data_IF_048231465952
#
_entry.id   IF_048231465952
#
_cell.length_a   1.000
_cell.length_b   1.000
_cell.length_c   1.000
_cell.angle_alpha   90.00
_cell.angle_beta   90.00
_cell.angle_gamma   90.00
#
_symmetry.space_group_name_H-M   'P 1'
#
loop_
_entity.id
_entity.type
_entity.pdbx_description
1 polymer ?
#
# COMPACT_ATOMS: atom_id res chain seq x y z
N UNK A 1 -41.48 16.40 -37.69
CA UNK A 1 -40.98 16.88 -36.04
C UNK A 1 -40.02 15.52 -35.95
N UNK A 2 -38.40 14.82 -36.64
CA UNK A 2 -37.82 14.24 -36.79
C UNK A 2 -36.76 13.90 -35.47
N UNK A 3 -36.66 13.05 -34.94
CA UNK A 3 -36.13 12.81 -33.47
C UNK A 3 -34.10 12.22 -34.45
N UNK A 4 -33.26 12.22 -33.71
CA UNK A 4 -32.06 12.02 -34.26
C UNK A 4 -31.69 10.60 -33.00
N UNK A 5 -31.46 9.37 -34.06
CA UNK A 5 -31.44 8.27 -33.22
C UNK A 5 -29.79 8.56 -32.68
N UNK A 6 -29.26 8.32 -31.91
CA UNK A 6 -28.43 8.03 -30.82
C UNK A 6 -27.64 6.73 -31.04
N UNK A 7 -26.56 7.49 -31.49
CA UNK A 7 -25.31 5.93 -32.24
C UNK A 7 -24.67 5.76 -30.62
N UNK A 8 -25.04 4.50 -30.09
CA UNK A 8 -24.33 3.86 -28.70
C UNK A 8 -23.26 3.41 -29.42
N UNK A 9 -21.65 4.12 -29.10
CA UNK A 9 -20.19 3.40 -29.00
C UNK A 9 -20.45 2.08 -28.21
N UNK A 10 -19.36 0.91 -28.90
CA UNK A 10 -19.40 0.04 -28.08
C UNK A 10 -18.32 0.17 -27.27
N UNK A 11 -18.47 -0.53 -25.45
CA UNK A 11 -17.39 -0.26 -24.74
C UNK A 11 -16.27 -1.53 -24.73
N UNK A 12 -15.62 -1.01 -25.33
CA UNK A 12 -14.20 -2.33 -24.99
C UNK A 12 -14.14 -2.45 -24.02
N UNK A 13 -14.61 -3.66 -23.32
CA UNK A 13 -13.82 -4.19 -22.03
C UNK A 13 -12.31 -4.80 -22.45
N UNK A 14 -11.29 -3.91 -21.90
CA UNK A 14 -9.81 -4.89 -21.92
C UNK A 14 -9.99 -5.68 -20.71
N UNK A 15 -10.06 -6.46 -20.74
CA UNK A 15 -9.54 -7.64 -19.61
C UNK A 15 -8.18 -7.78 -19.56
N UNK A 16 -8.03 -6.90 -17.88
CA UNK A 16 -6.13 -6.99 -18.17
C UNK A 16 -6.12 -8.23 -17.22
N UNK A 17 -5.22 -8.88 -18.10
CA UNK A 17 -4.79 -10.11 -17.82
C UNK A 17 -3.41 -9.90 -16.28
N UNK A 18 -3.23 -10.21 -15.47
CA UNK A 18 -2.48 -10.11 -14.58
C UNK A 18 -1.07 -10.91 -14.73
N UNK A 19 -0.21 -10.40 -15.00
CA UNK A 19 1.10 -11.86 -14.56
C UNK A 19 1.13 -12.42 -13.87
N UNK A 20 1.56 -13.92 -13.77
CA UNK A 20 1.92 -14.36 -12.73
C UNK A 20 3.24 -14.11 -11.64
N UNK A 21 3.87 -13.40 -12.64
CA UNK A 21 5.60 -13.70 -12.34
C UNK A 21 5.69 -11.83 -11.74
N UNK A 22 6.56 -11.72 -10.31
CA UNK A 22 7.18 -10.46 -10.08
C UNK A 22 7.94 -9.90 -10.76
N UNK A 23 7.52 -9.43 -12.10
CA UNK A 23 8.63 -8.35 -12.56
C UNK A 23 8.97 -7.50 -11.45
N UNK A 24 10.26 -7.60 -11.49
CA UNK A 24 10.75 -6.15 -11.19
C UNK A 24 9.89 -4.73 -10.68
N UNK A 25 9.79 -4.28 -9.56
CA UNK A 25 9.27 -2.81 -9.91
C UNK A 25 9.55 -1.89 -10.32
N UNK A 26 8.88 -1.37 -11.30
CA UNK A 26 9.41 -0.63 -12.41
C UNK A 26 10.26 0.70 -11.98
N UNK A 27 11.55 0.87 -12.41
CA UNK A 27 12.59 1.68 -11.31
C UNK A 27 11.97 2.88 -11.76
N UNK A 28 10.93 3.31 -12.23
CA UNK A 28 10.10 4.56 -13.16
C UNK A 28 9.30 5.43 -11.77
N UNK A 29 10.18 5.30 -10.52
CA UNK A 29 9.24 6.03 -9.39
C UNK A 29 10.04 6.92 -8.11
N UNK A 30 9.78 7.28 -7.63
CA UNK A 30 10.10 7.70 -6.52
C UNK A 30 9.95 7.67 -5.27
N UNK A 31 11.43 6.65 -4.53
CA UNK A 31 11.07 6.03 -2.88
C UNK A 31 10.41 6.52 -2.16
N UNK A 32 9.63 6.14 -1.27
CA UNK A 32 9.78 6.55 -0.02
C UNK A 32 10.05 7.26 0.77
N UNK A 33 10.47 8.54 1.72
CA UNK A 33 11.51 8.79 2.83
C UNK A 33 12.06 7.26 3.40
N UNK A 34 10.64 6.84 4.20
CA UNK A 34 10.84 5.61 4.67
C UNK A 34 9.94 4.45 4.94
N UNK A 35 9.78 3.68 5.65
CA UNK A 35 8.80 1.90 5.42
C UNK A 35 8.00 3.01 6.26
N UNK A 36 7.65 3.85 7.08
CA UNK A 36 6.22 4.24 7.68
C UNK A 36 5.74 5.17 6.55
N UNK A 37 6.28 6.25 5.58
CA UNK A 37 5.46 6.81 4.97
C UNK A 37 4.60 5.96 3.75
N UNK A 38 5.72 4.77 3.06
CA UNK A 38 4.89 3.50 2.35
C UNK A 38 3.85 2.85 2.87
N UNK A 39 3.71 2.93 4.23
CA UNK A 39 2.78 1.80 5.14
C UNK A 39 1.42 2.88 5.23
N UNK A 40 1.75 4.20 5.58
CA UNK A 40 0.64 5.23 5.53
C UNK A 40 -0.15 5.46 4.45
N UNK A 41 0.70 4.99 3.23
CA UNK A 41 -0.07 5.82 1.96
C UNK A 41 -0.54 4.51 0.67
N UNK A 42 0.24 3.10 1.71
CA UNK A 42 -0.98 1.61 1.02
C UNK A 42 -2.30 1.61 1.67
N UNK A 43 -1.74 2.17 2.92
CA UNK A 43 -3.39 2.02 3.98
C UNK A 43 -4.28 2.79 3.49
N UNK A 44 -3.75 4.54 3.26
CA UNK A 44 -5.06 5.21 2.62
C UNK A 44 -5.48 4.86 1.02
N UNK A 45 -4.66 4.36 0.11
CA UNK A 45 -4.89 3.82 -1.05
C UNK A 45 -5.97 2.32 -0.59
N UNK A 46 -5.90 1.68 0.25
CA UNK A 46 -7.02 1.20 0.27
C UNK A 46 -8.16 1.33 1.04
N UNK A 47 -7.78 1.75 1.84
CA UNK A 47 -8.82 2.67 2.48
C UNK A 47 -10.09 3.63 1.30
N UNK A 48 -9.28 4.12 0.85
CA UNK A 48 -10.32 5.02 -0.22
C UNK A 48 -11.04 3.65 -1.11
N UNK A 49 -10.03 2.79 -1.63
CA UNK A 49 -10.75 2.03 -2.55
C UNK A 49 -11.68 1.02 -2.05
N UNK A 50 -12.00 0.64 -0.38
CA UNK A 50 -13.10 0.39 -0.02
C UNK A 50 -14.02 1.50 0.42
N UNK A 51 -13.93 2.66 0.38
CA UNK A 51 -14.93 3.44 0.17
C UNK A 51 -15.41 3.84 -1.72
N UNK A 52 -15.02 2.78 -2.18
CA UNK A 52 -15.79 3.12 -3.83
C UNK A 52 -14.62 4.18 -4.50
N UNK A 53 -13.70 5.02 -4.31
CA UNK A 53 -12.50 5.42 -4.82
C UNK A 53 -12.28 4.09 -6.35
N UNK A 54 -12.65 4.87 -7.42
CA UNK A 54 -11.98 4.39 -8.76
C UNK A 54 -10.34 4.72 -9.21
N UNK A 55 -9.62 4.02 -9.18
CA UNK A 55 -7.83 3.79 -9.63
C UNK A 55 -7.97 4.57 -10.86
N UNK A 56 -7.33 5.71 -11.20
CA UNK A 56 -7.41 6.19 -12.59
C UNK A 56 -5.84 6.50 -12.30
N UNK A 57 -4.67 5.45 -13.89
CA UNK A 57 -3.33 6.21 -13.92
C UNK A 57 -3.44 6.90 -14.01
N UNK A 58 -2.18 7.51 -14.03
CA UNK A 58 -1.59 8.81 -14.07
C UNK A 58 -1.91 9.86 -13.14
N UNK A 59 -2.85 9.48 -12.36
CA UNK A 59 -3.61 10.80 -11.49
C UNK A 59 -2.86 10.79 -10.10
N UNK A 60 -1.71 10.16 -10.10
CA UNK A 60 -1.09 10.32 -9.17
C UNK A 60 -0.29 11.76 -8.66
N UNK A 61 0.05 12.10 -7.53
CA UNK A 61 0.93 13.64 -7.91
C UNK A 61 2.13 12.86 -7.56
N UNK A 62 2.79 12.13 -7.35
CA UNK A 62 4.02 11.28 -7.17
C UNK A 62 3.74 10.25 -7.89
N UNK A 63 4.62 9.34 -8.65
CA UNK A 63 5.10 8.48 -9.48
C UNK A 63 5.75 7.90 -8.55
N UNK A 64 4.95 6.68 -7.88
CA UNK A 64 5.41 5.41 -6.97
C UNK A 64 5.90 4.48 -7.87
N UNK A 65 7.19 3.49 -7.04
CA UNK A 65 7.63 2.38 -7.67
C UNK A 65 7.13 1.20 -7.66
N UNK A 66 6.04 1.22 -6.84
CA UNK A 66 5.42 -0.28 -6.36
C UNK A 66 3.78 0.66 -6.33
N UNK A 67 3.08 -0.33 -6.41
CA UNK A 67 1.33 -0.01 -5.86
C UNK A 67 1.14 -0.37 -4.65
N UNK A 68 -0.33 0.02 -3.78
CA UNK A 68 -0.60 -0.55 -2.65
C UNK A 68 -0.32 -1.91 -2.12
N UNK A 69 -1.22 -2.35 -3.19
CA UNK A 69 -1.16 -4.17 -3.07
C UNK A 69 0.42 -4.47 -2.80
N UNK A 70 1.80 -4.12 -3.22
CA UNK A 70 2.91 -4.66 -3.26
C UNK A 70 3.24 -4.69 -1.90
N UNK A 71 2.73 -3.80 -1.45
CA UNK A 71 3.23 -2.98 0.14
C UNK A 71 2.32 -4.80 1.01
N UNK A 72 1.33 -4.55 0.54
CA UNK A 72 0.63 -5.74 1.53
C UNK A 72 1.67 -6.80 1.07
N UNK A 73 1.47 -7.61 0.62
CA UNK A 73 2.35 -8.75 -0.23
C UNK A 73 3.60 -9.24 0.02
N UNK A 74 4.72 -7.70 0.39
CA UNK A 74 5.68 -7.68 1.71
C UNK A 74 5.19 -7.89 2.83
N UNK A 75 4.16 -7.48 3.87
CA UNK A 75 3.95 -7.66 4.84
C UNK A 75 2.98 -8.96 5.33
N UNK A 76 2.40 -9.66 3.79
CA UNK A 76 1.92 -11.22 4.08
C UNK A 76 3.06 -12.08 3.91
N UNK A 77 4.07 -11.86 3.11
CA UNK A 77 5.13 -12.43 2.90
C UNK A 77 5.90 -12.53 4.19
N UNK A 78 6.42 -11.35 4.80
CA UNK A 78 6.56 -11.59 6.16
C UNK A 78 6.21 -12.30 7.32
N UNK A 79 5.09 -12.43 7.50
CA UNK A 79 3.88 -12.91 8.44
C UNK A 79 4.02 -14.28 8.20
N UNK A 80 3.94 -14.71 6.96
CA UNK A 80 3.98 -15.81 6.46
C UNK A 80 5.41 -17.15 6.62
N UNK A 81 6.58 -16.09 6.54
CA UNK A 81 7.76 -15.92 7.02
C UNK A 81 7.92 -16.09 8.34
N UNK A 82 7.21 -15.76 9.12
CA UNK A 82 7.00 -15.70 10.79
C UNK A 82 8.16 -14.71 11.18
N UNK A 83 8.51 -13.19 10.32
CA UNK A 83 9.00 -12.53 10.61
C UNK A 83 8.34 -11.59 11.16
N UNK A 84 7.19 -11.76 11.14
CA UNK A 84 6.01 -10.49 11.57
C UNK A 84 5.10 -11.62 12.65
N UNK A 85 4.59 -11.14 13.80
CA UNK A 85 3.14 -11.72 14.43
C UNK A 85 2.14 -11.09 14.30
N UNK A 86 1.34 -11.60 14.53
CA UNK A 86 -0.25 -11.45 14.74
C UNK A 86 -0.16 -10.49 15.70
N UNK A 87 0.20 -9.82 16.27
CA UNK A 87 0.46 -8.47 17.03
C UNK A 87 0.76 -7.32 16.67
N UNK A 88 2.34 -7.54 15.77
CA UNK A 88 2.41 -6.44 14.88
C UNK A 88 1.44 -6.01 13.65
N UNK A 89 0.78 -7.33 13.09
CA UNK A 89 0.17 -6.93 12.17
C UNK A 89 -1.43 -5.98 12.45
N UNK A 90 -1.80 -6.21 14.34
CA UNK A 90 -2.96 -5.09 14.82
C UNK A 90 -2.57 -4.08 14.70
N UNK A 91 -1.29 -3.86 15.29
CA UNK A 91 -0.11 -2.68 15.74
C UNK A 91 -0.46 -1.74 14.38
N UNK A 92 0.28 -2.18 12.79
CA UNK A 92 0.52 -2.11 12.01
C UNK A 92 -0.88 -1.29 11.40
N UNK A 93 -1.88 -2.16 11.57
CA UNK A 93 -3.58 -2.13 10.46
C UNK A 93 -4.15 -0.77 11.72
N UNK A 94 -3.83 -0.76 13.12
CA UNK A 94 -4.68 0.02 13.77
C UNK A 94 -4.34 1.61 13.88
N UNK A 95 -2.79 2.11 13.46
CA UNK A 95 -2.14 2.70 13.54
C UNK A 95 -2.17 3.26 12.01
N UNK A 96 -1.86 2.69 11.35
CA UNK A 96 -2.06 2.81 9.84
C UNK A 96 -3.11 3.54 9.47
N UNK A 97 -4.34 3.34 10.08
CA UNK A 97 -5.91 3.86 9.65
C UNK A 97 -5.89 4.88 10.40
N UNK A 98 -5.31 5.14 10.70
CA UNK A 98 -4.79 6.52 12.06
C UNK A 98 -3.88 7.64 11.34
N UNK A 99 -3.47 7.66 10.15
CA UNK A 99 -2.67 8.34 9.52
C UNK A 99 -1.26 8.74 10.74
N UNK A 100 -0.97 7.86 11.66
CA UNK A 100 -0.14 8.32 13.23
C UNK A 100 0.64 6.60 13.51
N UNK A 101 2.16 7.32 14.03
CA UNK A 101 2.29 6.09 14.68
C UNK A 101 1.95 6.07 16.26
N UNK A 102 2.14 4.77 17.05
CA UNK A 102 1.91 5.22 18.27
C UNK A 102 3.36 6.03 19.39
N UNK A 103 2.23 6.50 20.23
CA UNK A 103 3.74 7.77 20.71
C UNK A 103 4.38 6.73 22.03
N UNK A 104 5.77 7.02 22.22
CA UNK A 104 6.27 6.66 22.95
C UNK A 104 6.14 7.06 24.83
N UNK A 105 5.76 8.24 24.73
CA UNK A 105 5.65 9.08 25.69
C UNK A 105 3.73 9.10 26.27
N UNK A 106 3.23 7.99 25.59
CA UNK A 106 2.03 7.67 25.81
C UNK A 106 1.74 6.62 26.50
N UNK A 107 1.63 6.42 27.95
CA UNK A 107 1.81 5.32 29.10
C UNK A 107 0.91 3.64 28.19
N UNK A 108 -0.11 4.34 27.44
CA UNK A 108 -1.30 3.14 27.10
C UNK A 108 -0.77 2.80 25.48
N UNK A 109 0.40 3.38 24.99
CA UNK A 109 0.85 3.39 23.39
C UNK A 109 1.86 2.81 23.41
N UNK A 110 3.00 2.89 24.95
CA UNK A 110 4.20 1.81 25.12
C UNK A 110 4.17 0.79 24.63
N UNK A 111 3.42 -0.24 24.64
CA UNK A 111 3.80 -1.44 24.26
C UNK A 111 3.25 -1.54 22.57
N UNK A 112 2.64 -0.75 22.26
CA UNK A 112 2.00 -0.58 20.44
C UNK A 112 3.28 0.42 20.19
N UNK A 113 4.15 0.60 20.87
CA UNK A 113 5.41 1.31 20.16
C UNK A 113 6.36 0.11 19.71
N UNK A 114 6.78 -0.36 20.88
CA UNK A 114 7.58 -1.12 20.94
C UNK A 114 7.40 -2.35 19.54
N UNK A 115 5.90 -2.79 19.57
CA UNK A 115 5.73 -3.67 18.24
C UNK A 115 5.76 -3.11 16.64
N UNK A 116 5.29 -1.64 16.92
CA UNK A 116 6.02 -0.99 16.11
C UNK A 116 6.68 -0.69 15.75
N UNK A 117 8.57 -0.54 16.25
CA UNK A 117 9.23 -0.59 15.76
C UNK A 117 10.06 -2.21 15.48
N UNK A 118 9.13 -3.08 16.21
CA UNK A 118 10.10 -4.39 15.99
C UNK A 118 9.78 -4.84 14.26
N UNK A 119 8.03 -4.24 13.87
CA UNK A 119 7.48 -4.36 12.80
C UNK A 119 8.40 -3.99 12.11
N UNK A 120 8.64 -2.42 11.61
CA UNK A 120 9.55 -1.10 10.81
C UNK A 120 10.73 -2.01 10.84
N UNK A 121 11.43 -2.57 11.79
CA UNK A 121 13.13 -3.30 11.71
C UNK A 121 13.02 -4.16 10.72
N UNK A 122 12.14 -5.44 10.40
CA UNK A 122 11.67 -6.10 9.32
C UNK A 122 11.57 -5.59 8.34
N UNK A 123 10.21 -5.00 8.16
CA UNK A 123 9.84 -4.57 6.81
C UNK A 123 10.98 -3.72 6.25
N UNK A 124 11.39 -2.69 7.05
CA UNK A 124 12.01 -1.61 6.27
C UNK A 124 13.06 -2.43 5.14
N UNK A 125 14.43 -3.28 5.61
CA UNK A 125 14.97 -3.95 4.50
C UNK A 125 14.62 -4.64 3.80
N UNK A 126 13.16 -4.78 4.12
CA UNK A 126 12.78 -5.98 2.81
C UNK A 126 12.29 -4.99 1.66
N UNK A 127 11.66 -3.58 1.87
CA UNK A 127 11.34 -2.48 0.84
C UNK A 127 12.47 -2.12 0.52
N UNK A 128 13.26 -1.63 0.98
CA UNK A 128 14.65 -0.98 0.79
C UNK A 128 15.17 -2.24 -0.71
N UNK A 129 14.92 -3.27 -0.02
CA UNK A 129 15.94 -4.29 -1.17
C UNK A 129 14.78 -4.53 -2.51
N UNK A 130 13.44 -3.75 -2.57
CA UNK A 130 13.07 -3.66 -3.34
C UNK A 130 13.06 -1.96 -4.23
N UNK A 131 13.53 -1.24 -3.47
CA UNK A 131 13.86 -0.19 -3.84
C UNK A 131 12.79 0.86 -4.04
N UNK A 132 11.55 0.42 -2.69
CA UNK A 132 10.27 0.87 -2.66
C UNK A 132 10.46 2.32 -1.34
N UNK A 133 11.34 2.17 -0.89
CA UNK A 133 11.80 3.01 0.65
C UNK A 133 13.09 3.43 0.63
N UNK A 134 13.83 4.19 1.26
CA UNK A 134 15.07 4.44 1.46
C UNK A 134 15.88 3.87 2.97
#
# INVERSE_FOLDING_TARGET
MLRPAATALPATSLSRTVPLKPEPYSVEGQPFADAEEAWFWAVQAHEAKAAGARVVAGCGQVARPCEPQDLLQVVDRLYRARKLMRDHLHVLVHYGRRQSAPEPDRFREQRAHSLWQEAFTVIAPALRNKGIAR
#
